data_IF_696865159401
#
_entry.id   IF_696865159401
#
_cell.length_a   1.000
_cell.length_b   1.000
_cell.length_c   1.000
_cell.angle_alpha   90.00
_cell.angle_beta   90.00
_cell.angle_gamma   90.00
#
_symmetry.space_group_name_H-M   'P 1'
#
loop_
_entity.id
_entity.type
_entity.pdbx_description
1 polymer ?
#
# COMPACT_ATOMS: atom_id res chain seq x y z
N UNK A 1 6.92 21.82 -41.50
CA UNK A 1 6.24 21.97 -39.43
C UNK A 1 5.71 20.66 -38.95
N UNK A 2 5.14 19.95 -39.91
CA UNK A 2 4.38 18.38 -39.67
C UNK A 2 5.61 17.74 -39.55
N UNK A 3 6.75 17.69 -40.09
CA UNK A 3 7.96 16.72 -39.95
C UNK A 3 8.76 16.65 -38.41
N UNK A 4 8.35 18.02 -37.91
CA UNK A 4 9.06 18.06 -36.57
C UNK A 4 8.79 17.73 -35.66
N UNK A 5 7.09 17.15 -35.31
CA UNK A 5 6.50 16.94 -34.85
C UNK A 5 6.57 15.10 -34.34
N UNK A 6 6.75 14.95 -35.72
CA UNK A 6 7.10 12.63 -35.70
C UNK A 6 8.20 12.72 -34.59
N UNK A 7 9.23 13.76 -34.66
CA UNK A 7 10.53 13.47 -33.84
C UNK A 7 9.99 13.22 -32.58
N UNK A 8 9.71 14.73 -31.88
CA UNK A 8 9.40 13.91 -30.37
C UNK A 8 8.49 12.65 -30.20
N UNK A 9 7.57 12.34 -30.55
CA UNK A 9 6.59 11.50 -30.56
C UNK A 9 7.58 10.08 -30.39
N UNK A 10 8.29 9.75 -31.46
CA UNK A 10 9.16 8.62 -31.71
C UNK A 10 10.21 8.64 -30.44
N UNK A 11 10.63 9.46 -29.58
CA UNK A 11 11.63 9.73 -28.53
C UNK A 11 10.82 9.13 -27.06
N UNK A 12 9.40 9.66 -27.01
CA UNK A 12 8.62 9.38 -25.96
C UNK A 12 7.86 7.89 -26.15
N UNK A 13 8.08 7.14 -27.02
CA UNK A 13 7.67 6.06 -27.00
C UNK A 13 9.15 4.92 -26.36
N UNK A 14 10.08 5.28 -26.55
CA UNK A 14 11.43 4.67 -25.58
C UNK A 14 11.22 4.35 -24.26
N UNK A 15 10.42 5.34 -23.66
CA UNK A 15 10.39 5.85 -22.28
C UNK A 15 9.42 4.81 -21.60
N UNK A 16 8.19 4.43 -22.51
CA UNK A 16 7.67 3.44 -22.08
C UNK A 16 7.78 1.74 -21.65
N UNK A 17 8.35 1.74 -20.56
CA UNK A 17 9.12 0.65 -20.02
C UNK A 17 7.60 -0.39 -19.54
N UNK A 18 6.68 -1.34 -20.16
CA UNK A 18 5.85 -1.66 -19.52
C UNK A 18 5.78 -3.18 -20.50
N UNK A 19 7.16 -4.29 -19.99
CA UNK A 19 7.03 -5.37 -20.39
C UNK A 19 6.69 -6.48 -19.10
N UNK A 20 5.55 -7.16 -19.92
CA UNK A 20 5.30 -8.04 -18.69
C UNK A 20 6.47 -9.19 -18.44
N UNK A 21 6.64 -9.82 -17.29
CA UNK A 21 7.42 -11.00 -17.26
C UNK A 21 7.97 -11.81 -17.99
N UNK A 22 6.59 -12.56 -18.86
CA UNK A 22 7.08 -13.52 -19.75
C UNK A 22 7.34 -12.92 -21.04
N UNK A 23 7.17 -11.14 -21.51
CA UNK A 23 7.91 -10.97 -22.52
C UNK A 23 9.42 -10.76 -22.07
N UNK A 24 9.67 -10.05 -20.82
CA UNK A 24 11.18 -9.87 -20.56
C UNK A 24 11.71 -11.41 -20.56
N UNK A 25 10.91 -12.09 -20.09
CA UNK A 25 11.79 -13.89 -20.04
C UNK A 25 11.67 -13.79 -21.78
N UNK A 26 10.81 -14.09 -22.96
CA UNK A 26 11.28 -14.53 -23.91
C UNK A 26 12.37 -13.29 -24.47
N UNK A 27 12.44 -12.01 -24.23
CA UNK A 27 13.44 -10.94 -24.94
C UNK A 27 14.95 -11.09 -24.59
N UNK A 28 15.14 -11.84 -23.14
CA UNK A 28 16.52 -12.81 -22.66
C UNK A 28 16.45 -14.17 -23.05
N UNK A 29 15.82 -14.47 -24.04
CA UNK A 29 16.13 -15.95 -24.70
C UNK A 29 15.52 -17.04 -23.65
N UNK A 30 14.76 -16.76 -22.86
CA UNK A 30 13.93 -17.46 -22.11
C UNK A 30 12.42 -18.03 -22.94
N UNK A 31 12.30 -19.56 -22.65
CA UNK A 31 11.10 -20.54 -23.34
C UNK A 31 10.14 -20.20 -22.36
N UNK A 32 8.93 -20.16 -23.16
CA UNK A 32 7.58 -20.47 -22.53
C UNK A 32 7.42 -21.83 -21.59
N UNK A 33 8.35 -23.14 -22.35
CA UNK A 33 8.60 -24.24 -21.67
C UNK A 33 9.17 -23.99 -20.02
N UNK A 34 10.26 -23.32 -19.62
CA UNK A 34 11.07 -22.61 -18.81
C UNK A 34 10.01 -21.84 -17.90
N UNK A 35 9.75 -20.73 -18.61
CA UNK A 35 8.76 -19.74 -17.15
C UNK A 35 7.68 -20.57 -16.81
N UNK A 36 6.95 -21.09 -17.64
CA UNK A 36 5.53 -22.24 -17.15
C UNK A 36 6.38 -23.20 -16.05
N UNK A 37 7.27 -23.74 -15.82
CA UNK A 37 8.31 -24.55 -15.06
C UNK A 37 8.45 -23.75 -14.26
N UNK A 38 8.57 -22.31 -13.97
CA UNK A 38 9.45 -22.07 -13.09
C UNK A 38 7.79 -21.27 -12.39
N UNK A 39 6.72 -20.94 -12.90
CA UNK A 39 5.45 -20.73 -12.99
C UNK A 39 4.69 -21.88 -11.41
N UNK A 40 4.83 -22.79 -12.40
CA UNK A 40 4.07 -24.02 -11.88
C UNK A 40 4.74 -24.67 -10.39
N UNK A 41 6.27 -24.53 -10.38
CA UNK A 41 6.98 -24.95 -9.50
C UNK A 41 6.99 -23.63 -8.30
N UNK A 42 6.80 -22.66 -8.44
CA UNK A 42 7.17 -21.52 -7.63
C UNK A 42 8.46 -21.47 -7.67
N UNK A 43 9.41 -21.45 -8.73
CA UNK A 43 11.16 -21.29 -8.85
C UNK A 43 11.35 -19.57 -8.22
N UNK A 44 12.55 -19.77 -7.71
CA UNK A 44 13.00 -18.28 -7.90
C UNK A 44 11.97 -16.88 -7.04
N UNK A 45 11.98 -15.96 -7.14
CA UNK A 45 11.26 -14.82 -6.79
C UNK A 45 9.80 -14.43 -8.02
N UNK A 46 8.93 -15.97 -8.16
CA UNK A 46 8.02 -15.85 -9.17
C UNK A 46 6.61 -15.64 -8.28
N UNK A 47 6.43 -15.80 -7.33
CA UNK A 47 5.34 -15.88 -6.16
C UNK A 47 5.47 -14.20 -5.98
N UNK A 48 6.44 -13.68 -5.65
CA UNK A 48 6.59 -12.17 -5.46
C UNK A 48 6.01 -11.25 -6.75
N UNK A 49 6.37 -11.91 -7.80
CA UNK A 49 5.81 -11.41 -9.26
C UNK A 49 4.24 -10.39 -9.25
N UNK A 50 4.05 -8.94 -9.38
CA UNK A 50 2.66 -9.11 -9.88
C UNK A 50 2.57 -9.03 -11.28
N UNK A 51 3.43 -9.59 -12.29
CA UNK A 51 3.42 -9.78 -13.74
C UNK A 51 2.62 -9.24 -14.86
N UNK A 52 3.03 -8.02 -13.86
CA UNK A 52 2.25 -6.55 -14.72
C UNK A 52 0.87 -5.88 -14.13
N UNK A 53 0.37 -6.37 -13.79
CA UNK A 53 -1.04 -6.32 -12.65
C UNK A 53 -0.80 -4.89 -12.15
N UNK A 54 -1.75 -3.86 -12.09
CA UNK A 54 -1.85 -2.48 -11.47
C UNK A 54 -1.29 -2.70 -9.57
N UNK A 55 -0.61 -1.69 -9.38
CA UNK A 55 -0.06 -1.87 -8.43
C UNK A 55 -1.13 -2.03 -7.19
N UNK A 56 -0.98 -2.76 -6.29
CA UNK A 56 -2.12 -3.31 -4.99
C UNK A 56 -1.70 -2.70 -4.14
N UNK A 57 -1.99 -1.90 -3.22
CA UNK A 57 -1.36 -1.23 -1.92
C UNK A 57 -1.48 -2.21 -1.18
N UNK A 58 -0.08 -2.82 0.00
CA UNK A 58 -0.27 -3.12 1.23
C UNK A 58 -1.33 -3.30 1.53
N UNK A 59 -1.28 -3.68 2.38
CA UNK A 59 -2.95 -3.74 3.71
C UNK A 59 -2.07 -2.79 4.72
N UNK A 60 -2.91 -1.94 5.58
CA UNK A 60 -2.95 -0.91 6.24
C UNK A 60 -3.63 -1.18 7.38
N UNK A 61 -2.65 -1.35 8.71
CA UNK A 61 -3.71 -1.92 10.50
C UNK A 61 -3.24 -0.21 11.10
N UNK A 62 -4.17 0.09 11.35
CA UNK A 62 -3.88 1.64 12.07
C UNK A 62 -3.98 0.95 13.83
N UNK A 63 -3.03 0.85 14.36
CA UNK A 63 -2.92 0.15 15.85
C UNK A 63 -3.33 1.40 16.80
N UNK A 64 -2.91 2.63 16.87
CA UNK A 64 -3.26 3.82 17.54
C UNK A 64 -3.39 5.42 17.04
N UNK A 65 -3.88 6.21 17.53
CA UNK A 65 -3.65 6.98 17.45
C UNK A 65 -3.40 8.34 18.41
N UNK A 66 -2.61 8.91 18.76
CA UNK A 66 -1.94 9.23 20.09
C UNK A 66 -1.63 11.28 20.44
N UNK A 67 -2.31 11.56 20.65
CA UNK A 67 -3.01 13.67 21.03
C UNK A 67 -1.36 13.27 21.78
N UNK A 68 0.13 14.01 20.98
CA UNK A 68 1.03 14.87 22.16
C UNK A 68 0.27 16.02 22.75
N UNK A 69 -0.39 17.01 21.79
CA UNK A 69 -0.63 18.18 22.09
C UNK A 69 -1.83 18.55 21.67
N UNK A 70 -2.46 19.71 20.96
CA UNK A 70 -3.29 20.50 20.40
C UNK A 70 -3.09 20.03 19.03
N UNK A 71 -2.00 20.66 18.84
CA UNK A 71 -1.36 20.55 17.34
C UNK A 71 -0.51 19.66 17.19
N UNK A 72 -0.61 18.39 17.56
CA UNK A 72 0.50 17.61 17.06
C UNK A 72 -0.07 15.84 17.72
N UNK A 73 -0.65 15.21 17.14
CA UNK A 73 -0.95 13.78 16.85
C UNK A 73 0.05 12.73 15.89
N UNK A 74 0.51 11.34 16.89
CA UNK A 74 0.87 10.45 16.01
C UNK A 74 -0.21 9.33 15.53
N UNK A 75 0.47 8.75 14.18
CA UNK A 75 -0.38 7.55 13.92
C UNK A 75 0.40 6.50 13.54
N UNK A 76 0.38 5.77 15.00
CA UNK A 76 0.63 4.08 14.26
C UNK A 76 0.29 3.36 13.99
N UNK A 77 1.12 2.79 13.04
CA UNK A 77 0.27 1.61 12.08
C UNK A 77 1.01 0.59 11.43
N UNK A 78 0.63 -0.93 11.44
CA UNK A 78 1.28 -1.49 10.39
C UNK A 78 0.83 -1.51 9.21
N UNK A 79 1.96 -1.75 8.19
CA UNK A 79 1.98 -2.38 6.89
C UNK A 79 2.05 -3.58 6.47
N UNK A 80 1.18 -4.30 5.87
CA UNK A 80 1.43 -5.81 5.49
C UNK A 80 3.15 -5.66 4.42
N UNK A 81 3.88 -6.34 4.67
CA UNK A 81 4.66 -6.92 3.77
C UNK A 81 4.40 -7.16 2.32
N UNK A 82 3.39 -7.74 2.28
CA UNK A 82 2.89 -8.12 0.94
C UNK A 82 1.83 -7.98 0.18
N UNK A 83 1.79 -7.73 -0.83
CA UNK A 83 -0.01 -7.22 -1.34
C UNK A 83 -0.61 -8.30 -1.61
N UNK A 84 -2.32 -8.53 -1.19
CA UNK A 84 -2.95 -9.12 -0.92
C UNK A 84 -3.92 -9.03 -1.99
N UNK A 85 -3.50 -9.75 -3.28
CA UNK A 85 -3.77 -9.54 -5.10
C UNK A 85 -5.48 -10.84 -4.62
N UNK A 86 -5.35 -11.56 -3.80
CA UNK A 86 -6.98 -12.77 -3.90
C UNK A 86 -7.31 -12.58 -1.87
N UNK A 87 -8.24 -12.13 -1.74
CA UNK A 87 -9.08 -12.65 -0.67
C UNK A 87 -9.29 -13.33 0.27
N UNK A 88 -7.98 -14.41 0.38
CA UNK A 88 -7.94 -15.66 1.02
C UNK A 88 -6.87 -15.81 2.24
N UNK A 89 -6.40 -14.84 2.89
CA UNK A 89 -5.51 -14.35 3.81
C UNK A 89 -6.56 -13.45 5.09
N UNK A 90 -6.76 -14.25 5.92
CA UNK A 90 -8.15 -13.07 7.08
C UNK A 90 -6.24 -12.78 8.08
N UNK A 91 -6.24 -11.20 8.20
CA UNK A 91 -5.34 -10.54 8.82
C UNK A 91 -5.02 -11.08 10.28
N UNK A 92 -5.99 -11.39 11.02
CA UNK A 92 -6.11 -12.12 11.90
C UNK A 92 -4.87 -13.38 12.31
N UNK A 93 -4.60 -14.05 11.32
CA UNK A 93 -3.95 -15.13 11.20
C UNK A 93 -2.23 -14.93 11.30
N UNK A 94 -2.30 -13.82 10.97
CA UNK A 94 -0.78 -13.25 10.52
C UNK A 94 -0.25 -12.65 11.76
N UNK A 95 1.33 -13.99 11.69
CA UNK A 95 2.51 -13.23 12.36
C UNK A 95 2.87 -11.80 12.24
N UNK A 96 3.21 -11.17 13.56
CA UNK A 96 3.70 -9.83 13.45
C UNK A 96 4.66 -9.24 12.64
N UNK A 97 5.62 -10.67 12.21
CA UNK A 97 6.58 -10.28 11.13
C UNK A 97 6.10 -10.44 9.54
N UNK A 98 5.14 -10.10 9.89
CA UNK A 98 4.20 -10.30 8.22
C UNK A 98 4.17 -8.50 8.31
N UNK A 99 4.09 -7.68 9.16
CA UNK A 99 4.31 -6.30 9.09
C UNK A 99 5.19 -5.42 9.51
N UNK A 100 5.27 -4.27 9.26
CA UNK A 100 6.51 -3.14 9.16
C UNK A 100 5.36 -2.35 10.16
N UNK A 101 5.89 -1.94 10.95
CA UNK A 101 5.26 -1.02 12.22
C UNK A 101 6.29 0.01 11.72
N UNK A 102 5.20 1.66 11.71
CA UNK A 102 5.50 2.85 11.15
C UNK A 102 4.28 3.38 12.01
N UNK A 103 5.07 4.55 11.82
CA UNK A 103 5.11 6.27 12.63
C UNK A 103 4.93 7.61 11.95
N UNK A 104 3.60 8.10 11.50
CA UNK A 104 3.51 9.22 10.60
C UNK A 104 3.05 10.33 11.58
N UNK A 105 3.46 11.47 11.85
CA UNK A 105 3.21 12.64 12.78
C UNK A 105 2.43 13.67 11.72
N UNK A 106 1.16 14.00 12.51
CA UNK A 106 0.19 15.09 11.78
C UNK A 106 0.59 16.60 12.49
N UNK A 107 0.56 17.11 11.83
CA UNK A 107 0.25 18.86 12.17
C UNK A 107 -1.05 19.34 12.05
N UNK A 108 -1.18 20.33 13.38
CA UNK A 108 -2.56 21.07 13.02
C UNK A 108 -3.38 19.94 12.15
N UNK A 109 -4.04 18.77 12.53
CA UNK A 109 -5.07 18.10 11.69
C UNK A 109 -6.55 18.90 12.34
N UNK A 110 -6.97 19.13 11.45
CA UNK A 110 -8.76 19.37 11.58
C UNK A 110 -9.36 18.94 12.44
N UNK A 111 -9.36 17.65 12.71
CA UNK A 111 -10.18 16.47 13.47
C UNK A 111 -9.08 16.17 14.41
N UNK A 112 -8.08 14.96 13.88
CA UNK A 112 -7.41 14.45 14.84
C UNK A 112 -6.35 15.38 15.78
N UNK A 113 -7.03 16.06 16.62
CA UNK A 113 -6.44 16.66 17.31
C UNK A 113 -7.39 16.94 19.05
N UNK A 114 -6.11 17.05 19.73
CA UNK A 114 -6.54 16.88 21.41
C UNK A 114 -7.95 17.51 21.86
N UNK A 115 -8.40 18.70 21.06
CA UNK A 115 -9.49 19.42 21.53
C UNK A 115 -10.84 18.87 21.06
N UNK A 116 -10.74 17.99 19.99
CA UNK A 116 -12.14 17.25 19.69
C UNK A 116 -12.26 16.23 21.00
N UNK A 117 -13.56 15.94 20.85
CA UNK A 117 -14.31 14.61 21.77
C UNK A 117 -13.67 12.96 20.86
N UNK A 118 -12.90 12.30 21.77
CA UNK A 118 -13.14 10.71 20.66
C UNK A 118 -14.28 10.00 20.33
N UNK A 119 -15.39 10.56 20.89
CA UNK A 119 -17.09 10.46 20.27
C UNK A 119 -16.65 10.96 18.92
N UNK A 120 -16.56 12.23 18.32
CA UNK A 120 -16.50 13.07 17.38
C UNK A 120 -15.70 11.82 16.54
N UNK A 121 -14.57 11.98 16.90
CA UNK A 121 -13.46 11.23 16.09
C UNK A 121 -13.73 9.86 15.59
N UNK A 122 -14.54 9.34 16.69
CA UNK A 122 -14.89 7.89 16.33
C UNK A 122 -16.60 7.72 15.02
N UNK A 123 -16.76 8.94 15.11
CA UNK A 123 -17.61 9.03 14.02
C UNK A 123 -17.56 9.87 12.82
N UNK A 124 -16.05 10.44 12.33
CA UNK A 124 -15.95 10.71 11.52
C UNK A 124 -15.92 9.06 10.62
N UNK A 125 -16.17 9.34 9.11
CA UNK A 125 -16.42 8.20 8.25
C UNK A 125 -14.93 7.59 8.12
N UNK A 126 -14.39 6.23 8.12
CA UNK A 126 -13.13 5.89 8.02
C UNK A 126 -12.56 6.63 6.58
N UNK A 127 -12.42 6.56 5.68
CA UNK A 127 -11.94 7.13 4.38
C UNK A 127 -11.73 8.63 4.49
N UNK A 128 -12.50 9.81 5.73
CA UNK A 128 -11.95 10.94 5.79
C UNK A 128 -10.40 11.01 7.25
N UNK A 129 -10.46 9.86 7.09
CA UNK A 129 -8.90 9.68 8.04
C UNK A 129 -7.69 9.73 7.13
N UNK A 130 -6.56 10.41 7.42
CA UNK A 130 -5.29 10.64 6.76
C UNK A 130 -4.43 9.32 6.43
N UNK A 131 -5.14 7.81 6.55
CA UNK A 131 -4.22 7.01 6.00
C UNK A 131 -5.54 5.98 6.07
N UNK A 132 -5.66 5.06 5.01
CA UNK A 132 -6.60 4.08 5.07
C UNK A 132 -6.03 2.91 5.28
N UNK A 133 -6.72 2.15 6.45
CA UNK A 133 -6.55 1.35 7.23
C UNK A 133 -7.82 0.11 6.89
N UNK A 134 -7.69 -0.78 7.51
CA UNK A 134 -8.81 -1.92 7.09
C UNK A 134 -9.19 -2.47 7.97
N UNK A 135 -8.82 -2.08 9.99
CA UNK A 135 -9.25 -3.01 10.55
C UNK A 135 -10.17 -1.61 11.21
N UNK A 136 -11.36 -1.83 12.05
CA UNK A 136 -12.69 -0.73 12.40
C UNK A 136 -12.25 -0.11 12.98
N UNK A 137 -12.57 0.91 13.04
CA UNK A 137 -11.76 2.28 13.72
C UNK A 137 -12.04 1.75 15.26
N UNK A 138 -13.25 1.38 15.69
CA UNK A 138 -13.17 0.63 17.47
C UNK A 138 -12.26 -0.40 18.01
N UNK A 139 -11.50 -0.88 17.04
CA UNK A 139 -10.20 -1.79 17.62
C UNK A 139 -9.20 -0.62 17.71
N UNK A 140 -9.46 0.45 17.00
CA UNK A 140 -8.11 1.81 17.18
C UNK A 140 -8.10 2.02 18.91
N UNK A 141 -6.61 2.39 19.01
CA UNK A 141 -6.78 2.75 20.51
C UNK A 141 -6.39 4.18 20.52
N UNK A 142 -7.33 4.71 21.04
CA UNK A 142 -7.00 6.66 21.04
C UNK A 142 -6.23 6.80 22.17
N UNK A 143 -5.38 7.73 22.38
CA UNK A 143 -4.38 8.00 23.12
C UNK A 143 -4.69 9.40 23.79
N UNK A 144 -4.39 9.82 24.82
CA UNK A 144 -4.51 11.55 25.13
C UNK A 144 -6.01 12.59 24.07
N UNK A 145 -6.90 12.29 23.74
CA UNK A 145 -7.83 12.64 23.71
C UNK A 145 -9.16 12.83 24.56
N UNK A 146 -9.68 13.96 24.47
CA UNK A 146 -11.21 14.15 25.76
C UNK A 146 -11.91 13.19 25.38
N UNK A 147 -12.47 12.48 26.42
CA UNK A 147 -13.51 11.34 26.68
C UNK A 147 -14.94 12.16 26.20
#
# INVERSE_FOLDING_TARGET
MKKYILIPFLFFGLLAQSQTKIIAHKSHSGSVKSFSKAYKNNLFTINNSNFGNPYIPPTVMLDSVISINDSTTILVHRTANFCLATRRVNFEDLDESSYTLKRDTLYNHSFLNRENSLKFIKSIHKNEYPIHFSNKVNEVEFIGFKK
#
